data_IF_712603868998
#
_entry.id   IF_712603868998
#
_cell.length_a   1.000
_cell.length_b   1.000
_cell.length_c   1.000
_cell.angle_alpha   90.00
_cell.angle_beta   90.00
_cell.angle_gamma   90.00
#
_symmetry.space_group_name_H-M   'P 1'
#
loop_
_entity.id
_entity.type
_entity.pdbx_description
1 polymer ?
#
# COMPACT_ATOMS: atom_id res chain seq x y z
N UNK A 1 25.27 4.87 -7.15
CA UNK A 1 24.96 5.89 -5.78
C UNK A 1 25.65 6.07 -5.06
N UNK A 2 27.00 6.49 -4.80
CA UNK A 2 28.08 6.81 -3.82
C UNK A 2 27.94 7.63 -3.28
N UNK A 3 27.15 9.26 -3.87
CA UNK A 3 27.38 10.47 -3.00
C UNK A 3 25.94 10.80 -3.48
N UNK A 4 25.16 10.54 -2.51
CA UNK A 4 23.46 10.73 -2.51
C UNK A 4 23.50 11.16 -0.82
N UNK A 5 22.79 12.61 -0.49
CA UNK A 5 22.46 12.84 0.94
C UNK A 5 21.44 12.41 1.48
N UNK A 6 20.42 12.22 0.43
CA UNK A 6 19.17 10.68 1.10
C UNK A 6 18.87 9.91 0.00
N UNK A 7 18.25 9.00 0.12
CA UNK A 7 17.95 7.74 -0.71
C UNK A 7 16.17 7.86 -0.05
N UNK A 8 15.74 7.43 -1.27
CA UNK A 8 13.98 6.79 -1.21
C UNK A 8 14.07 5.37 -1.28
N UNK A 9 13.84 4.44 -0.62
CA UNK A 9 13.43 3.44 -0.64
C UNK A 9 12.09 2.33 -0.66
N UNK A 10 11.39 1.91 -0.84
CA UNK A 10 10.40 1.01 -1.21
C UNK A 10 10.46 -0.59 -0.71
N UNK A 11 9.68 -1.07 -0.49
CA UNK A 11 9.52 -2.74 -0.08
C UNK A 11 10.07 -3.25 0.42
N UNK A 12 10.89 -4.43 0.20
CA UNK A 12 11.99 -4.97 1.38
C UNK A 12 13.04 -4.60 1.81
N UNK A 13 13.47 -3.73 0.95
CA UNK A 13 14.51 -2.29 1.24
C UNK A 13 14.52 -1.42 2.07
N UNK A 14 13.28 -1.19 2.43
CA UNK A 14 13.10 -0.13 3.11
C UNK A 14 12.33 -0.76 4.22
N UNK A 15 11.65 -2.24 4.28
CA UNK A 15 11.31 -3.02 5.72
C UNK A 15 12.64 -3.41 6.44
N UNK A 16 13.80 -3.87 5.81
CA UNK A 16 15.07 -4.04 5.95
C UNK A 16 15.51 -3.16 7.31
N UNK A 17 15.83 -2.35 7.09
CA UNK A 17 15.71 -0.95 7.56
C UNK A 17 17.28 -0.54 7.43
N UNK A 18 17.30 -0.45 6.69
CA UNK A 18 18.74 0.53 5.84
C UNK A 18 19.80 1.25 7.07
N UNK A 19 21.01 0.99 7.26
CA UNK A 19 21.77 1.47 8.41
C UNK A 19 21.92 3.56 8.25
N UNK A 20 20.91 4.54 7.45
CA UNK A 20 20.64 5.41 7.35
C UNK A 20 20.02 5.92 8.43
N UNK A 21 20.56 5.94 9.58
CA UNK A 21 20.11 7.24 10.61
C UNK A 21 18.94 7.17 10.77
N UNK A 22 18.28 8.42 10.31
CA UNK A 22 16.73 9.20 10.34
C UNK A 22 15.94 8.83 9.33
N UNK A 23 15.30 7.86 9.38
CA UNK A 23 14.05 7.56 8.22
C UNK A 23 12.94 8.13 8.30
N UNK A 24 12.19 8.85 7.62
CA UNK A 24 10.35 9.45 7.17
C UNK A 24 9.79 8.59 6.31
N UNK A 25 8.59 8.08 7.16
CA UNK A 25 7.72 7.34 6.86
C UNK A 25 6.66 8.20 6.21
N UNK A 26 6.62 8.04 4.21
CA UNK A 26 5.58 8.77 3.51
C UNK A 26 4.54 8.32 4.05
N UNK A 27 4.33 7.43 4.16
CA UNK A 27 2.30 6.98 4.62
C UNK A 27 2.37 8.20 6.07
N UNK A 28 3.22 8.05 6.70
CA UNK A 28 2.86 9.02 8.29
C UNK A 28 2.64 10.39 7.84
N UNK A 29 3.72 10.78 7.16
CA UNK A 29 4.15 12.33 6.37
C UNK A 29 2.65 12.38 5.68
N UNK A 30 1.85 11.94 4.71
CA UNK A 30 0.77 12.02 3.87
C UNK A 30 -0.33 11.84 4.60
N UNK A 31 -0.41 11.16 5.94
CA UNK A 31 -1.64 11.11 7.14
C UNK A 31 -1.33 12.46 8.24
N UNK A 32 -0.15 13.05 8.07
CA UNK A 32 -0.46 14.09 9.20
C UNK A 32 -0.69 15.57 7.77
N UNK A 33 -0.44 15.30 7.20
CA UNK A 33 -0.48 16.11 5.73
C UNK A 33 -1.86 16.44 5.43
N UNK A 34 -2.68 15.23 5.09
CA UNK A 34 -4.39 14.96 4.57
C UNK A 34 -5.09 14.49 5.63
N UNK A 35 -4.49 13.97 6.66
CA UNK A 35 -5.58 13.58 7.69
C UNK A 35 -6.01 12.10 7.04
N UNK A 36 -5.90 11.77 5.87
CA UNK A 36 -6.22 10.31 5.25
C UNK A 36 -4.97 9.15 5.15
N UNK A 37 -5.71 8.18 4.82
CA UNK A 37 -4.65 6.87 4.18
C UNK A 37 -4.51 7.13 2.55
N UNK A 38 -2.82 6.28 2.60
CA UNK A 38 -2.14 6.07 1.67
C UNK A 38 -2.67 4.94 0.81
N UNK A 39 -3.34 4.89 -0.03
CA UNK A 39 -3.84 4.21 -1.07
C UNK A 39 -2.01 3.49 -2.33
N UNK A 40 -0.90 2.65 -1.33
CA UNK A 40 0.05 2.36 -2.13
C UNK A 40 -0.15 1.14 -3.84
N UNK A 41 -1.30 0.70 -3.47
CA UNK A 41 -1.84 -0.49 -4.81
C UNK A 41 -3.13 -1.24 -5.00
N UNK A 42 -3.91 -1.40 -6.01
CA UNK A 42 -5.17 -1.72 -6.07
C UNK A 42 -4.91 -3.13 -7.51
N UNK A 43 -5.78 -3.94 -6.72
CA UNK A 43 -5.98 -5.10 -8.10
C UNK A 43 -6.90 -3.97 -9.17
N UNK A 44 -6.27 -4.55 -10.38
CA UNK A 44 -7.12 -3.60 -11.59
C UNK A 44 -6.85 -4.63 -12.24
N UNK A 45 -8.45 -4.57 -13.40
CA UNK A 45 -8.41 -5.52 -14.38
C UNK A 45 -8.86 -4.37 -16.11
N UNK A 46 -7.92 -5.07 -17.28
CA UNK A 46 -8.80 -4.48 -18.23
C UNK A 46 -10.22 -4.96 -18.61
N UNK A 47 -10.50 -6.25 -18.25
CA UNK A 47 -12.00 -6.67 -18.75
C UNK A 47 -12.25 -6.97 -17.89
N UNK A 48 -13.87 -7.02 -17.84
CA UNK A 48 -15.03 -7.56 -16.73
C UNK A 48 -14.36 -8.44 -15.95
N UNK A 49 -14.67 -8.57 -14.63
CA UNK A 49 -13.97 -9.72 -13.75
C UNK A 49 -15.16 -10.28 -13.12
N UNK A 50 -15.45 -11.56 -13.73
CA UNK A 50 -16.35 -12.46 -13.13
C UNK A 50 -16.37 -12.71 -11.67
N UNK A 51 -17.76 -12.90 -11.01
CA UNK A 51 -18.36 -12.90 -9.72
C UNK A 51 -17.34 -14.40 -9.19
N UNK A 52 -16.89 -15.28 -10.07
CA UNK A 52 -16.15 -16.17 -9.42
C UNK A 52 -14.56 -15.98 -9.13
N UNK A 53 -14.41 -14.99 -10.01
CA UNK A 53 -12.93 -14.82 -9.73
C UNK A 53 -12.63 -13.89 -8.29
N UNK A 54 -13.81 -12.97 -8.18
CA UNK A 54 -14.10 -12.21 -7.62
C UNK A 54 -14.13 -12.73 -5.99
N UNK A 55 -15.02 -14.04 -5.95
CA UNK A 55 -14.70 -14.70 -5.06
C UNK A 55 -13.63 -15.58 -4.15
N UNK A 56 -12.95 -16.12 -5.75
CA UNK A 56 -11.75 -16.83 -5.44
C UNK A 56 -10.70 -15.81 -4.67
N UNK A 57 -10.26 -14.39 -4.98
CA UNK A 57 -9.57 -13.23 -4.78
C UNK A 57 -9.83 -13.11 -3.16
N UNK A 58 -11.45 -12.82 -3.25
CA UNK A 58 -11.84 -13.06 -1.49
C UNK A 58 -11.45 -13.56 -1.00
N UNK A 59 -11.74 -14.77 -1.62
CA UNK A 59 -11.52 -16.07 -0.26
C UNK A 59 -9.56 -16.39 -0.27
N UNK A 60 -8.92 -16.38 -1.11
CA UNK A 60 -7.27 -15.94 -1.21
C UNK A 60 -6.93 -15.02 0.20
N UNK A 61 -7.61 -13.66 -0.09
CA UNK A 61 -7.38 -12.54 1.03
C UNK A 61 -7.83 -12.85 2.29
N UNK A 62 -9.22 -13.63 2.52
CA UNK A 62 -9.44 -13.60 4.16
C UNK A 62 -8.43 -15.13 4.36
N UNK A 63 -8.03 -15.95 3.78
CA UNK A 63 -7.52 -17.36 4.02
C UNK A 63 -5.87 -16.32 4.44
N UNK A 64 -5.27 -16.07 3.87
CA UNK A 64 -4.15 -14.93 4.39
C UNK A 64 -4.72 -14.10 5.30
N UNK A 65 -5.35 -13.38 5.60
CA UNK A 65 -5.66 -12.38 6.61
C UNK A 65 -5.51 -13.59 8.15
N UNK A 66 -5.82 -14.71 8.10
CA UNK A 66 -6.27 -15.57 8.74
C UNK A 66 -4.89 -15.94 9.33
N UNK A 67 -3.78 -16.57 8.56
CA UNK A 67 -3.19 -17.13 8.62
C UNK A 67 -1.84 -16.01 8.83
N UNK A 68 -2.17 -14.93 9.32
CA UNK A 68 -0.86 -13.41 9.00
C UNK A 68 0.00 -13.67 10.25
N UNK A 69 0.08 -14.84 11.28
CA UNK A 69 1.10 -15.20 12.12
C UNK A 69 1.91 -15.92 11.79
N UNK A 70 1.37 -17.59 11.38
CA UNK A 70 2.29 -18.44 10.38
C UNK A 70 2.93 -17.43 9.14
N UNK A 71 2.47 -16.64 7.92
CA UNK A 71 3.36 -15.94 6.98
C UNK A 71 4.68 -14.77 7.87
N UNK A 72 4.21 -14.28 9.08
CA UNK A 72 5.19 -13.66 9.80
C UNK A 72 6.21 -14.28 10.20
N UNK A 73 6.02 -15.30 10.97
CA UNK A 73 6.52 -16.87 11.00
C UNK A 73 7.72 -17.21 9.85
N UNK A 74 7.28 -17.24 8.80
CA UNK A 74 7.90 -18.00 7.91
C UNK A 74 8.86 -16.95 6.91
N UNK A 75 8.68 -15.83 6.64
CA UNK A 75 9.63 -15.14 5.82
C UNK A 75 10.63 -14.76 6.67
N UNK A 76 11.83 -14.44 6.03
CA UNK A 76 13.07 -14.04 6.27
C UNK A 76 13.80 -12.41 6.58
N UNK A 77 12.70 -11.93 5.92
CA UNK A 77 13.52 -10.56 5.94
C UNK A 77 13.70 -9.53 7.10
N UNK A 78 12.91 -9.70 8.17
CA UNK A 78 12.69 -8.91 9.75
C UNK A 78 12.48 -10.02 10.60
N UNK A 79 12.25 -9.49 11.56
CA UNK A 79 11.78 -10.02 13.03
C UNK A 79 10.89 -10.47 12.89
N UNK A 80 9.75 -11.42 13.34
CA UNK A 80 8.44 -12.51 13.16
C UNK A 80 7.30 -11.39 13.91
N UNK A 81 7.96 -10.81 14.72
CA UNK A 81 7.11 -9.83 15.48
C UNK A 81 6.82 -8.79 14.80
N UNK A 82 8.23 -7.98 14.18
CA UNK A 82 8.01 -6.73 13.56
C UNK A 82 7.82 -7.38 12.14
N UNK A 83 7.04 -8.41 11.64
CA UNK A 83 6.47 -8.69 10.28
C UNK A 83 4.55 -8.96 10.86
N UNK A 84 4.53 -9.46 11.82
CA UNK A 84 3.19 -9.41 12.29
C UNK A 84 2.74 -8.08 12.03
N UNK A 85 3.78 -7.23 13.04
CA UNK A 85 2.86 -5.54 13.20
C UNK A 85 2.49 -5.16 12.12
N UNK A 86 3.96 -5.26 10.93
CA UNK A 86 3.92 -4.65 9.84
C UNK A 86 2.22 -4.79 9.23
N UNK A 87 2.44 -6.43 9.28
CA UNK A 87 1.11 -7.17 8.51
C UNK A 87 -0.17 -6.94 9.23
N UNK A 88 -0.20 -6.85 9.95
CA UNK A 88 -1.81 -6.56 11.07
C UNK A 88 -2.28 -4.85 11.43
N UNK A 89 -1.10 -3.75 11.27
CA UNK A 89 -1.48 -2.41 12.32
C UNK A 89 -0.65 -1.78 11.38
N UNK A 90 0.16 -2.05 9.79
CA UNK A 90 0.81 -0.73 8.87
C UNK A 90 0.05 -1.38 8.10
N UNK A 91 -0.36 -2.08 7.22
CA UNK A 91 -1.55 -2.03 5.94
C UNK A 91 -2.60 -2.40 6.62
N UNK A 92 -3.67 -1.57 5.65
CA UNK A 92 -4.74 -1.98 5.56
C UNK A 92 -5.04 -2.69 4.54
N UNK A 93 -6.02 -3.77 3.85
CA UNK A 93 -5.98 -4.18 2.60
C UNK A 93 -7.45 -4.30 2.36
N UNK A 94 -8.23 -3.04 3.09
CA UNK A 94 -9.62 -2.92 2.09
C UNK A 94 -9.58 -1.45 1.26
N UNK A 95 -10.15 -1.49 0.11
CA UNK A 95 -9.61 0.08 0.02
C UNK A 95 -11.61 0.43 -0.27
N UNK A 96 -11.64 1.15 1.44
CA UNK A 96 -13.58 1.47 1.18
C UNK A 96 -12.74 3.27 1.70
N UNK A 97 -14.23 3.64 2.49
CA UNK A 97 -14.33 5.03 2.28
C UNK A 97 -13.49 5.86 2.34
N UNK A 98 -12.40 6.43 3.11
CA UNK A 98 -11.38 7.10 3.39
C UNK A 98 -10.45 6.60 2.77
N UNK A 99 -9.90 5.41 2.34
CA UNK A 99 -8.88 5.17 1.54
C UNK A 99 -9.26 5.91 0.28
N UNK A 100 -10.49 5.71 -0.31
CA UNK A 100 -10.72 6.09 -1.89
C UNK A 100 -10.89 7.64 -1.73
N UNK A 101 -11.06 8.11 -0.60
CA UNK A 101 -11.18 9.54 -0.90
C UNK A 101 -9.58 10.36 -0.97
N UNK A 102 -8.51 9.47 -0.39
CA UNK A 102 -7.03 9.53 -0.14
C UNK A 102 -6.74 9.77 -1.67
N UNK A 103 -6.81 8.11 -2.51
CA UNK A 103 -6.42 8.02 -3.51
C UNK A 103 -7.21 8.67 -4.65
N UNK A 104 -8.33 9.41 -4.36
CA UNK A 104 -8.57 10.63 -5.42
C UNK A 104 -8.00 11.82 -4.96
N UNK A 105 -7.89 12.03 -3.78
CA UNK A 105 -7.33 13.45 -3.23
C UNK A 105 -5.96 13.70 -4.21
N UNK A 106 -4.90 12.12 -4.09
CA UNK A 106 -3.42 12.12 -4.71
C UNK A 106 -3.47 12.45 -6.04
N UNK A 107 -4.76 11.39 -6.87
CA UNK A 107 -4.86 11.86 -8.33
C UNK A 107 -5.59 13.28 -8.70
N UNK A 108 -6.09 13.79 -8.02
CA UNK A 108 -5.85 15.23 -8.39
C UNK A 108 -4.78 16.34 -8.24
N UNK A 109 -3.89 16.07 -7.13
CA UNK A 109 -2.63 16.27 -7.13
C UNK A 109 -1.86 16.31 -8.02
N UNK A 110 -1.81 14.95 -8.31
CA UNK A 110 -0.91 14.65 -9.35
C UNK A 110 -1.39 15.59 -11.02
N UNK A 111 -2.96 15.54 -11.56
CA UNK A 111 -2.94 16.06 -12.53
C UNK A 111 -2.78 17.26 -12.47
N UNK A 112 -2.98 18.46 -11.16
CA UNK A 112 -2.89 19.72 -10.86
C UNK A 112 -0.94 20.11 -11.03
N UNK A 113 -0.16 19.12 -10.76
CA UNK A 113 1.49 19.19 -10.36
C UNK A 113 1.82 18.73 -12.44
N UNK A 114 1.04 17.92 -12.96
CA UNK A 114 1.92 17.53 -13.95
C UNK A 114 1.38 18.14 -15.23
N UNK A 115 0.17 18.88 -14.79
CA UNK A 115 -0.52 20.06 -15.70
C UNK A 115 -0.78 19.46 -16.82
N UNK A 116 -1.54 17.66 -16.66
CA UNK A 116 -1.89 16.74 -17.35
C UNK A 116 -3.27 16.06 -17.20
N UNK A 117 -4.35 16.21 -18.68
CA UNK A 117 -5.41 15.59 -17.78
C UNK A 117 -5.75 14.15 -17.94
N UNK A 118 -5.34 13.54 -17.12
CA UNK A 118 -5.52 12.24 -17.01
C UNK A 118 -6.81 11.75 -16.87
N UNK A 119 -8.02 10.57 -17.33
CA UNK A 119 -8.97 10.23 -16.95
C UNK A 119 -8.47 9.11 -15.36
N UNK A 120 -9.05 9.97 -14.68
CA UNK A 120 -8.86 9.11 -13.39
C UNK A 120 -10.43 8.58 -12.62
N UNK A 121 -11.31 8.36 -13.87
CA UNK A 121 -12.29 7.68 -13.25
C UNK A 121 -11.83 6.17 -13.35
N UNK A 122 -11.82 5.99 -11.64
CA UNK A 122 -11.83 4.49 -11.40
C UNK A 122 -13.23 3.57 -11.15
N UNK A 123 -13.49 2.91 -11.25
CA UNK A 123 -14.42 2.16 -11.54
C UNK A 123 -14.31 0.94 -9.93
N UNK A 124 -14.78 1.22 -8.93
CA UNK A 124 -14.17 0.00 -8.10
C UNK A 124 -15.67 -1.46 -8.30
N UNK A 125 -15.23 -2.35 -8.81
CA UNK A 125 -15.93 -3.46 -7.83
C UNK A 125 -15.96 -4.17 -7.00
N UNK A 126 -17.62 -4.04 -6.60
CA UNK A 126 -17.62 -4.70 -5.61
C UNK A 126 -18.04 -6.40 -5.19
#
# INVERSE_FOLDING_TARGET
ARNADTVLQIGDKALEKSHFGNASDLGAEWQELTGLPFVYACWMSRVPITQEMLTHLHNAKMMGKQSLEDIASRQKLIPPDEALGYLTRNIQYDVEGPELVGLKMFFDWVVELENQNYDTSLRFVA
#
